data_IF_902524969616
#
_entry.id   IF_902524969616
#
_cell.length_a   1.000
_cell.length_b   1.000
_cell.length_c   1.000
_cell.angle_alpha   90.00
_cell.angle_beta   90.00
_cell.angle_gamma   90.00
#
_symmetry.space_group_name_H-M   'P 1'
#
loop_
_entity.id
_entity.type
_entity.pdbx_description
1 polymer ?
#
# COMPACT_ATOMS: atom_id res chain seq x y z
N UNK A 1 -52.65 34.46 -53.69
CA UNK A 1 -53.30 35.82 -52.50
C UNK A 1 -53.18 35.51 -51.28
N UNK A 2 -53.53 36.51 -50.54
CA UNK A 2 -54.07 36.48 -49.33
C UNK A 2 -52.87 35.32 -48.07
N UNK A 3 -51.93 35.53 -47.33
CA UNK A 3 -51.85 36.53 -46.82
C UNK A 3 -51.90 36.00 -45.06
N UNK A 4 -50.59 36.87 -44.47
CA UNK A 4 -50.83 37.17 -42.60
C UNK A 4 -51.24 36.01 -41.93
N UNK A 5 -50.37 36.33 -41.08
CA UNK A 5 -50.52 35.45 -39.47
C UNK A 5 -50.52 36.49 -38.36
N UNK A 6 -51.39 36.45 -37.43
CA UNK A 6 -50.52 36.77 -35.71
C UNK A 6 -51.33 35.44 -35.04
N UNK A 7 -50.66 35.56 -33.94
CA UNK A 7 -49.88 36.33 -33.19
C UNK A 7 -51.26 36.51 -31.39
N UNK A 8 -51.33 35.29 -30.65
CA UNK A 8 -51.86 35.52 -29.50
C UNK A 8 -51.79 34.60 -28.64
N UNK A 9 -51.30 33.77 -27.94
CA UNK A 9 -51.43 34.13 -26.43
C UNK A 9 -52.75 33.72 -26.05
N UNK A 10 -52.87 32.74 -24.95
CA UNK A 10 -52.54 32.35 -23.82
C UNK A 10 -53.07 31.00 -23.44
N UNK A 11 -52.95 30.42 -22.22
CA UNK A 11 -52.81 30.03 -21.06
C UNK A 11 -52.83 28.68 -20.41
N UNK A 12 -51.90 28.40 -19.05
CA UNK A 12 -51.81 27.02 -18.35
C UNK A 12 -51.72 26.09 -18.80
N UNK A 13 -52.00 24.67 -18.40
CA UNK A 13 -50.58 24.56 -17.07
C UNK A 13 -50.39 23.33 -16.84
N UNK A 14 -49.08 22.74 -15.95
CA UNK A 14 -48.89 21.69 -15.66
C UNK A 14 -47.32 21.41 -15.97
N UNK A 15 -46.52 20.35 -15.25
CA UNK A 15 -45.44 19.18 -15.23
C UNK A 15 -44.36 19.28 -16.25
N UNK A 16 -44.07 20.12 -16.08
CA UNK A 16 -42.00 20.74 -16.43
C UNK A 16 -41.77 19.69 -14.76
N UNK A 17 -41.84 18.25 -15.41
CA UNK A 17 -42.00 17.04 -14.28
C UNK A 17 -40.29 16.62 -14.28
N UNK A 18 -39.58 16.33 -13.26
CA UNK A 18 -38.00 16.34 -13.91
C UNK A 18 -37.84 14.17 -14.10
N UNK A 19 -36.99 14.49 -15.15
CA UNK A 19 -36.59 13.19 -15.62
C UNK A 19 -34.72 13.46 -15.68
N UNK A 20 -34.47 14.63 -14.64
CA UNK A 20 -33.09 14.22 -14.83
C UNK A 20 -32.50 13.50 -13.47
N UNK A 21 -32.22 12.42 -13.66
CA UNK A 21 -31.93 11.03 -13.03
C UNK A 21 -30.47 11.16 -12.49
N UNK A 22 -30.48 11.64 -10.97
CA UNK A 22 -28.95 11.65 -10.77
C UNK A 22 -28.61 10.48 -10.52
N UNK A 23 -28.00 9.53 -11.66
CA UNK A 23 -26.81 8.13 -11.67
C UNK A 23 -25.84 9.11 -11.59
N UNK A 24 -25.66 10.19 -11.21
CA UNK A 24 -23.76 10.86 -11.19
C UNK A 24 -23.95 11.02 -9.53
N UNK A 25 -24.54 10.31 -8.84
CA UNK A 25 -24.84 10.19 -7.44
C UNK A 25 -23.27 9.43 -7.09
N UNK A 26 -22.41 10.67 -6.85
CA UNK A 26 -20.62 9.81 -7.12
C UNK A 26 -20.37 8.85 -6.30
N UNK A 27 -19.39 8.06 -6.93
CA UNK A 27 -19.09 7.06 -5.91
C UNK A 27 -17.86 7.27 -5.24
N UNK A 28 -18.38 8.48 -4.48
CA UNK A 28 -17.40 8.88 -3.14
C UNK A 28 -18.03 7.73 -2.05
N UNK A 29 -16.90 6.42 -1.72
CA UNK A 29 -16.88 5.61 -0.90
C UNK A 29 -17.03 6.31 0.26
N UNK A 30 -18.00 5.49 1.10
CA UNK A 30 -18.34 6.48 2.52
C UNK A 30 -16.84 6.85 3.35
N UNK A 31 -16.40 8.08 3.89
CA UNK A 31 -15.32 8.49 4.21
C UNK A 31 -15.43 7.07 5.58
N UNK A 32 -13.92 6.48 5.60
CA UNK A 32 -13.92 5.64 6.68
C UNK A 32 -13.96 6.46 8.18
N UNK A 33 -14.90 5.79 9.02
CA UNK A 33 -14.54 6.50 10.53
C UNK A 33 -12.83 7.04 11.00
N UNK A 34 -12.97 8.09 11.56
CA UNK A 34 -11.75 8.51 12.03
C UNK A 34 -10.34 7.73 12.50
N UNK A 35 -11.19 6.78 13.33
CA UNK A 35 -10.29 5.53 14.44
C UNK A 35 -10.21 4.94 12.79
N UNK A 36 -10.80 4.35 12.18
CA UNK A 36 -10.57 3.31 10.84
C UNK A 36 -9.02 3.90 9.94
N UNK A 37 -9.16 5.32 10.24
CA UNK A 37 -7.86 5.47 9.06
C UNK A 37 -6.62 5.36 9.72
N UNK A 38 -5.16 4.90 9.39
CA UNK A 38 -4.09 4.40 9.67
C UNK A 38 -3.36 5.99 9.86
N UNK A 39 -3.22 5.63 11.19
CA UNK A 39 -1.68 6.92 11.57
C UNK A 39 -0.53 6.78 10.68
N UNK A 40 -0.10 7.47 9.91
CA UNK A 40 1.43 7.42 9.65
C UNK A 40 2.79 8.05 10.36
N UNK A 41 2.06 8.59 11.45
CA UNK A 41 3.01 8.48 12.32
C UNK A 41 2.50 8.84 13.89
N UNK A 42 2.80 8.16 14.97
CA UNK A 42 2.38 8.54 16.41
C UNK A 42 3.00 8.87 17.46
N UNK A 43 3.18 9.30 18.43
CA UNK A 43 4.17 9.09 19.79
C UNK A 43 4.64 7.75 20.33
N UNK A 44 4.14 7.10 20.04
CA UNK A 44 4.64 5.63 20.28
C UNK A 44 4.37 5.14 19.04
N UNK A 45 5.15 4.48 18.10
CA UNK A 45 5.00 3.97 16.89
C UNK A 45 5.20 2.02 17.64
N UNK A 46 4.55 1.53 16.14
CA UNK A 46 4.63 0.09 16.60
C UNK A 46 5.86 -0.50 16.61
N UNK A 47 5.75 -1.73 17.18
CA UNK A 47 7.31 -2.42 17.70
C UNK A 47 7.20 -4.08 17.42
N UNK A 48 7.74 -4.63 16.80
CA UNK A 48 7.97 -6.02 16.95
C UNK A 48 8.15 -6.67 18.07
N UNK A 49 7.82 -7.47 18.56
CA UNK A 49 7.95 -8.39 19.53
C UNK A 49 9.94 -8.78 19.79
N UNK A 50 10.25 -8.32 20.88
CA UNK A 50 11.80 -8.65 20.54
C UNK A 50 12.73 -7.56 19.81
N UNK A 51 12.05 -6.27 18.97
CA UNK A 51 12.47 -5.13 18.82
C UNK A 51 12.99 -5.70 17.25
N UNK A 52 13.95 -4.81 16.50
CA UNK A 52 13.78 -4.79 14.97
C UNK A 52 14.94 -5.86 14.87
N UNK A 53 15.79 -6.43 15.43
CA UNK A 53 16.75 -7.64 15.61
C UNK A 53 15.46 -8.87 15.37
N UNK A 54 14.98 -8.98 15.94
CA UNK A 54 13.70 -9.92 16.34
C UNK A 54 13.44 -10.32 15.39
N UNK A 55 12.71 -9.14 14.46
CA UNK A 55 12.09 -9.03 13.33
C UNK A 55 12.75 -9.58 12.16
N UNK A 56 14.08 -9.05 11.94
CA UNK A 56 15.11 -9.22 11.47
C UNK A 56 15.36 -10.96 11.18
N UNK A 57 15.71 -11.66 12.22
CA UNK A 57 15.80 -12.89 12.04
C UNK A 57 14.76 -13.67 11.80
N UNK A 58 13.55 -13.30 12.95
CA UNK A 58 11.85 -13.83 12.28
C UNK A 58 12.14 -14.11 10.28
N UNK A 59 12.21 -12.88 9.86
CA UNK A 59 12.08 -12.80 8.56
C UNK A 59 13.30 -13.62 7.65
N UNK A 60 14.18 -13.76 8.16
CA UNK A 60 15.56 -14.34 7.44
C UNK A 60 15.36 -16.04 7.31
N UNK A 61 14.84 -16.01 9.15
CA UNK A 61 14.54 -18.02 9.59
C UNK A 61 13.33 -18.66 8.42
N UNK A 62 12.27 -17.39 8.20
CA UNK A 62 10.99 -17.77 7.59
C UNK A 62 11.15 -17.77 6.15
N UNK A 63 12.24 -17.21 5.47
CA UNK A 63 12.49 -16.81 4.34
C UNK A 63 12.57 -18.10 3.39
N UNK A 64 11.44 -18.12 2.57
CA UNK A 64 11.37 -19.55 1.60
C UNK A 64 11.95 -18.56 0.25
N UNK A 65 12.85 -18.76 -0.29
CA UNK A 65 13.25 -18.50 -1.67
C UNK A 65 12.17 -19.22 -3.25
N UNK A 66 12.03 -17.94 -3.79
CA UNK A 66 10.96 -18.40 -4.93
C UNK A 66 11.84 -19.70 -6.21
N UNK A 67 10.91 -20.74 -6.25
CA UNK A 67 11.99 -21.42 -7.49
C UNK A 67 12.37 -20.79 -8.69
N UNK A 68 11.28 -20.22 -9.17
CA UNK A 68 11.50 -19.13 -10.41
C UNK A 68 12.22 -18.21 -10.24
N UNK A 69 12.67 -17.24 -8.73
CA UNK A 69 13.57 -16.31 -8.66
C UNK A 69 15.34 -17.33 -8.45
N UNK A 70 15.31 -18.26 -8.05
CA UNK A 70 16.15 -19.25 -8.35
C UNK A 70 16.51 -19.24 -9.94
N UNK A 71 16.29 -19.78 -10.38
CA UNK A 71 16.35 -19.91 -11.66
C UNK A 71 16.84 -18.66 -12.62
N UNK A 72 15.90 -17.43 -12.16
CA UNK A 72 15.75 -16.56 -13.17
C UNK A 72 17.36 -15.22 -12.25
N UNK A 73 17.93 -16.26 -11.18
CA UNK A 73 18.84 -15.08 -10.15
C UNK A 73 18.23 -13.85 -9.87
N UNK A 74 17.24 -13.88 -10.07
CA UNK A 74 16.81 -12.65 -9.49
C UNK A 74 16.80 -12.39 -8.30
N UNK A 75 17.38 -10.97 -7.77
CA UNK A 75 17.29 -10.72 -6.24
C UNK A 75 17.04 -9.36 -5.99
N UNK A 76 16.56 -8.58 -4.60
CA UNK A 76 16.38 -7.19 -4.95
C UNK A 76 16.26 -6.99 -2.99
N UNK A 77 15.39 -5.36 -3.11
CA UNK A 77 14.75 -4.92 -2.04
C UNK A 77 13.18 -5.20 -2.26
N UNK A 78 12.46 -5.64 -1.58
CA UNK A 78 10.81 -5.96 -1.51
C UNK A 78 10.78 -4.64 -0.48
N UNK A 79 10.20 -3.55 -1.16
CA UNK A 79 9.32 -2.94 0.05
C UNK A 79 8.04 -3.60 0.10
N UNK A 80 7.04 -3.22 1.26
CA UNK A 80 6.69 -4.01 1.58
C UNK A 80 5.17 -2.56 2.82
N UNK A 81 4.47 -2.74 2.18
CA UNK A 81 3.40 -1.25 2.86
C UNK A 81 2.14 -2.51 3.96
N UNK A 82 1.75 -1.94 5.54
CA UNK A 82 0.84 -3.14 5.70
C UNK A 82 0.40 -1.90 7.01
N UNK A 83 -0.46 -2.39 7.59
CA UNK A 83 -1.15 -1.75 8.86
C UNK A 83 -1.09 -2.50 9.88
N UNK A 84 -0.43 -2.27 11.08
CA UNK A 84 -0.91 -2.60 12.55
C UNK A 84 -1.70 -2.26 12.60
N UNK A 85 -2.81 -3.20 13.82
CA UNK A 85 -4.06 -3.43 14.53
C UNK A 85 -3.69 -2.44 15.64
N UNK A 86 -5.11 -2.22 16.68
CA UNK A 86 -4.54 -2.05 18.14
C UNK A 86 -4.77 -3.13 18.63
N UNK A 87 -4.98 -4.77 18.38
CA UNK A 87 -4.64 -5.84 18.76
C UNK A 87 -2.93 -6.42 18.13
N UNK A 88 -2.64 -5.67 17.65
CA UNK A 88 -1.06 -6.45 17.46
C UNK A 88 -1.63 -6.93 16.09
N UNK A 89 -2.31 -7.50 15.07
CA UNK A 89 -2.60 -7.85 14.18
C UNK A 89 -2.41 -6.92 13.01
N UNK A 90 -2.11 -7.82 11.63
CA UNK A 90 -1.96 -7.05 10.77
C UNK A 90 -2.86 -6.86 9.41
N UNK A 91 -3.59 -6.05 8.54
CA UNK A 91 -4.00 -6.25 7.34
C UNK A 91 -3.09 -5.12 6.27
N UNK A 92 -3.84 -5.56 5.24
CA UNK A 92 -3.78 -4.92 4.13
C UNK A 92 -2.20 -4.81 3.71
N UNK A 93 -1.42 -5.75 3.97
CA UNK A 93 -0.06 -6.15 3.51
C UNK A 93 0.14 -6.40 2.15
N UNK A 94 1.08 -5.47 1.56
CA UNK A 94 1.35 -5.18 -0.04
C UNK A 94 2.61 -4.78 -0.56
N UNK A 95 3.23 -5.12 -1.57
CA UNK A 95 4.59 -4.50 -2.00
C UNK A 95 4.01 -3.25 -2.79
N UNK A 96 5.05 -2.06 -2.25
CA UNK A 96 5.39 -1.60 -2.87
C UNK A 96 6.45 -0.92 -4.06
N UNK A 97 7.31 -2.33 -4.38
CA UNK A 97 8.15 -2.65 -5.05
C UNK A 97 7.46 -3.79 -5.79
N UNK A 98 8.19 -3.22 -6.85
CA UNK A 98 7.38 -4.89 -7.83
C UNK A 98 8.82 -5.51 -9.04
N UNK A 99 9.64 -6.79 -8.05
CA UNK A 99 10.44 -7.56 -8.71
C UNK A 99 10.75 -8.73 -9.56
N UNK A 100 8.53 -9.50 -9.16
CA UNK A 100 8.11 -10.64 -9.53
C UNK A 100 9.16 -11.93 -9.46
N UNK A 101 8.65 -12.41 -10.22
CA UNK A 101 9.31 -14.37 -9.92
C UNK A 101 9.11 -14.88 -8.57
N UNK A 102 7.97 -14.55 -8.18
CA UNK A 102 7.63 -14.77 -6.68
C UNK A 102 7.57 -14.06 -5.18
N UNK A 103 8.76 -13.11 -5.75
CA UNK A 103 9.44 -12.30 -4.64
C UNK A 103 8.60 -11.55 -3.59
N UNK A 104 7.46 -10.61 -4.71
CA UNK A 104 6.84 -9.59 -4.22
C UNK A 104 5.34 -10.41 -3.08
N UNK A 105 5.16 -11.70 -3.76
CA UNK A 105 4.36 -12.54 -2.94
C UNK A 105 4.82 -13.05 -1.97
N UNK A 106 6.12 -13.91 -1.55
CA UNK A 106 6.81 -14.10 -0.82
C UNK A 106 7.14 -13.06 0.49
N UNK A 107 7.62 -11.51 0.05
CA UNK A 107 7.63 -10.70 0.67
C UNK A 107 6.81 -10.33 1.52
N UNK A 108 4.89 -10.32 0.85
CA UNK A 108 3.62 -10.33 1.77
C UNK A 108 3.47 -11.34 2.56
N UNK A 109 4.19 -12.30 2.36
CA UNK A 109 3.96 -14.01 3.16
C UNK A 109 4.54 -13.66 4.32
N UNK A 110 5.90 -13.31 4.29
CA UNK A 110 6.56 -12.67 5.45
C UNK A 110 5.95 -11.92 6.80
N UNK A 111 5.73 -10.70 5.90
CA UNK A 111 5.17 -9.63 6.48
C UNK A 111 3.31 -10.35 7.26
N UNK A 112 2.82 -11.24 6.76
CA UNK A 112 1.36 -11.45 7.08
C UNK A 112 1.91 -12.40 8.35
N UNK A 113 2.78 -13.66 8.08
CA UNK A 113 3.56 -13.88 9.40
C UNK A 113 3.13 -13.59 10.69
N UNK A 114 4.01 -12.03 11.22
CA UNK A 114 4.52 -11.19 11.98
C UNK A 114 3.27 -10.72 12.27
N UNK A 115 1.97 -11.06 11.89
CA UNK A 115 0.66 -10.28 12.49
C UNK A 115 0.43 -11.27 13.71
N UNK A 116 0.09 -9.99 14.51
CA UNK A 116 -0.18 -11.10 16.15
C UNK A 116 1.47 -10.83 17.38
N UNK A 117 2.24 -10.55 17.07
CA UNK A 117 3.43 -10.31 17.20
C UNK A 117 4.01 -8.74 17.44
N UNK A 118 3.05 -7.79 16.74
CA UNK A 118 3.57 -6.63 16.89
C UNK A 118 3.10 -6.07 18.31
N UNK A 119 3.97 -4.94 19.31
CA UNK A 119 3.45 -4.04 20.52
C UNK A 119 2.39 -3.06 19.58
N UNK A 120 1.07 -2.90 19.43
CA UNK A 120 0.73 -1.99 18.83
C UNK A 120 0.84 -0.27 19.15
N UNK A 121 0.93 0.46 18.22
CA UNK A 121 0.81 1.82 18.21
C UNK A 121 -0.12 2.61 19.06
N UNK A 122 0.41 3.87 19.91
CA UNK A 122 -0.33 4.66 20.74
C UNK A 122 -0.38 6.03 20.31
N UNK A 123 -1.37 6.68 20.45
CA UNK A 123 -1.41 8.33 20.53
C UNK A 123 -2.53 8.74 21.44
N UNK A 124 -1.37 10.23 21.88
CA UNK A 124 -2.77 10.50 23.07
C UNK A 124 -3.26 9.52 24.10
N UNK A 125 -2.43 8.69 24.51
CA UNK A 125 -2.43 7.01 25.63
C UNK A 125 -3.55 5.99 24.54
N UNK A 126 -4.15 5.95 23.48
CA UNK A 126 -5.16 5.59 22.88
C UNK A 126 -4.19 4.63 21.81
N UNK A 127 -4.11 3.36 22.08
CA UNK A 127 -3.57 2.39 20.57
C UNK A 127 -4.93 2.46 19.31
N UNK A 128 -3.97 2.95 18.39
CA UNK A 128 -4.54 3.20 17.51
C UNK A 128 -3.58 2.21 16.17
N UNK A 129 -4.97 2.70 15.00
CA UNK A 129 -4.21 1.67 13.57
C UNK A 129 -2.92 2.60 13.23
N UNK A 130 -2.24 2.31 12.77
CA UNK A 130 -0.60 2.80 12.03
C UNK A 130 -0.28 2.16 10.62
N UNK A 131 0.11 2.74 9.80
CA UNK A 131 0.40 2.58 8.21
C UNK A 131 2.20 2.15 8.71
N UNK A 132 3.06 0.78 8.41
CA UNK A 132 4.02 0.23 8.60
C UNK A 132 4.78 0.11 6.91
N UNK A 133 5.59 0.96 6.44
CA UNK A 133 6.83 0.54 5.56
C UNK A 133 8.12 -0.35 6.10
N UNK A 134 8.25 -1.75 5.44
CA UNK A 134 8.98 -2.43 5.97
C UNK A 134 10.17 -2.81 4.69
N UNK A 135 11.24 -3.47 4.80
CA UNK A 135 12.29 -3.33 3.52
C UNK A 135 12.86 -4.56 3.97
N UNK A 136 13.02 -5.75 2.93
CA UNK A 136 13.29 -6.88 2.69
C UNK A 136 14.55 -7.02 1.66
N UNK A 137 15.48 -7.71 1.89
CA UNK A 137 16.40 -7.60 1.07
C UNK A 137 16.92 -9.21 1.07
N UNK A 138 16.30 -9.58 -0.07
CA UNK A 138 16.92 -11.14 -0.84
C UNK A 138 18.09 -11.23 -0.95
N UNK A 139 18.81 -10.51 -1.03
CA UNK A 139 20.41 -10.72 -1.28
C UNK A 139 21.35 -11.48 -0.10
N UNK A 140 20.26 -11.20 1.02
CA UNK A 140 20.80 -11.73 2.41
C UNK A 140 20.73 -13.26 2.16
N UNK A 141 20.02 -13.91 1.80
CA UNK A 141 19.33 -15.19 1.69
C UNK A 141 19.41 -16.24 0.65
N UNK A 142 20.07 -15.20 -0.44
CA UNK A 142 20.05 -15.64 -2.00
C UNK A 142 20.70 -16.92 -2.01
N UNK A 143 20.19 -18.09 -2.97
CA UNK A 143 21.13 -19.52 -2.76
C UNK A 143 21.63 -19.75 -3.94
N UNK A 144 22.31 -18.01 -4.39
CA UNK A 144 23.00 -18.13 -5.50
C UNK A 144 24.31 -16.85 -5.29
N UNK A 145 25.12 -16.94 -6.21
CA UNK A 145 25.73 -15.35 -6.12
C UNK A 145 26.11 -14.30 -6.35
N UNK A 146 25.27 -13.17 -5.94
CA UNK A 146 24.66 -11.72 -5.68
C UNK A 146 25.93 -11.21 -5.93
N UNK A 147 26.27 -10.49 -7.41
CA UNK A 147 27.04 -9.61 -7.99
C UNK A 147 27.44 -8.68 -6.66
N UNK A 148 28.77 -8.66 -6.27
CA UNK A 148 29.08 -7.69 -5.57
C UNK A 148 29.89 -6.24 -6.54
N UNK A 149 28.44 -5.07 -5.68
CA UNK A 149 28.57 -3.90 -6.31
C UNK A 149 29.97 -3.16 -6.41
N UNK A 150 30.78 -2.81 -7.34
CA UNK A 150 31.79 -1.98 -6.74
C UNK A 150 31.91 -0.69 -6.94
N UNK A 151 32.31 -0.26 -5.70
CA UNK A 151 31.83 1.19 -4.94
C UNK A 151 32.90 2.00 -5.96
N UNK A 152 33.50 1.99 -7.42
CA UNK A 152 33.99 2.80 -8.13
C UNK A 152 33.06 2.82 -9.13
N UNK A 153 32.26 2.12 -9.32
CA UNK A 153 31.02 2.02 -10.51
C UNK A 153 30.04 3.39 -10.26
N UNK A 154 29.55 3.32 -8.53
CA UNK A 154 28.34 3.93 -8.36
C UNK A 154 29.09 5.44 -8.26
N UNK A 155 30.18 5.51 -7.81
CA UNK A 155 30.56 6.97 -8.40
C UNK A 155 31.15 7.23 -9.34
N UNK A 156 31.62 6.61 -10.73
CA UNK A 156 31.55 6.95 -12.18
C UNK A 156 29.70 7.70 -12.08
N UNK A 157 28.68 6.74 -12.20
CA UNK A 157 27.32 6.93 -12.31
C UNK A 157 26.58 7.94 -11.26
N UNK A 158 27.12 8.66 -10.56
CA UNK A 158 26.75 9.75 -9.72
C UNK A 158 27.53 10.96 -10.29
N UNK A 159 28.57 10.64 -10.53
CA UNK A 159 29.33 12.10 -12.16
C UNK A 159 29.42 12.23 -13.07
N UNK A 160 27.82 11.25 -14.04
CA UNK A 160 27.39 12.07 -15.05
C UNK A 160 25.58 12.03 -14.52
N UNK A 161 25.65 12.41 -13.20
CA UNK A 161 24.02 13.13 -13.05
C UNK A 161 24.18 14.08 -12.11
N UNK A 162 25.16 15.00 -12.19
CA UNK A 162 25.78 16.23 -11.50
C UNK A 162 26.34 17.42 -12.59
#
# INVERSE_FOLDING_TARGET
MKTLRPLLTLLFLACTFALLSPADAAAQGTPLPEDERPYQYVEQMPEFNGGSEAFTNFLYDSLTYPPEAIVAKQTGVARVRFIVRPDGTIRDAQTLTKMGYGLDEEAVRLVKLTSGHWKPGSQNGKLVHVAMDVTIDFSRKAPFEVPKQDPKQNRKAKKQKN
#
